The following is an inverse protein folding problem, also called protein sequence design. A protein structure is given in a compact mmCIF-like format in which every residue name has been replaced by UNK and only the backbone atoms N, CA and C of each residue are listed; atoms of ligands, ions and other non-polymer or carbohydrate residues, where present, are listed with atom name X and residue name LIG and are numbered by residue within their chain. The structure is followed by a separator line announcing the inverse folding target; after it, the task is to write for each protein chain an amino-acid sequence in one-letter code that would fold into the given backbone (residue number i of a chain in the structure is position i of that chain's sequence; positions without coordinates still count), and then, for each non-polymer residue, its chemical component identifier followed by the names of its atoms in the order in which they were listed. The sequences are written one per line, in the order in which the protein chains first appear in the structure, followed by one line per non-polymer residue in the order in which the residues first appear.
data_IF_282288197988
#
_entry.id   IF_282288197988
#
_cell.length_a   1.000
_cell.length_b   1.000
_cell.length_c   1.000
_cell.angle_alpha   90.00
_cell.angle_beta   90.00
_cell.angle_gamma   90.00
#
_symmetry.space_group_name_H-M   'P 1'
#
loop_
_entity.id
_entity.type
_entity.pdbx_description
1 polymer ?
#
# COMPACT_ATOMS: atom_id res chain seq x y z
N UNK A 1 -8.96 3.95 -5.62
CA UNK A 1 -8.98 2.88 -6.54
C UNK A 1 -10.30 2.69 -7.55
N UNK A 2 -11.18 2.56 -6.82
CA UNK A 2 -12.51 2.12 -7.19
C UNK A 2 -12.80 2.93 -8.99
N UNK A 3 -12.22 4.01 -8.91
CA UNK A 3 -12.10 4.73 -10.94
C UNK A 3 -11.22 4.03 -11.73
N UNK A 4 -10.69 3.07 -11.66
CA UNK A 4 -9.61 2.00 -12.43
C UNK A 4 -9.26 2.89 -13.58
N UNK A 5 -8.08 3.59 -12.93
CA UNK A 5 -7.39 4.29 -14.29
C UNK A 5 -5.93 4.19 -13.71
N UNK A 6 -4.93 3.48 -14.75
CA UNK A 6 -3.59 3.75 -14.04
C UNK A 6 -2.87 4.30 -15.60
N UNK A 7 -2.05 4.53 -15.17
CA UNK A 7 -0.55 5.42 -17.12
C UNK A 7 0.55 4.27 -16.99
N UNK A 8 1.32 4.01 -18.03
CA UNK A 8 2.54 3.60 -18.42
C UNK A 8 3.03 4.95 -18.98
N UNK A 9 4.42 5.08 -18.75
CA UNK A 9 5.30 5.47 -18.99
C UNK A 9 6.55 4.92 -19.27
N UNK A 10 6.55 4.95 -20.63
CA UNK A 10 7.05 4.01 -21.92
C UNK A 10 8.40 5.08 -22.22
N UNK A 11 9.86 5.75 -22.22
CA UNK A 11 10.18 6.48 -23.21
C UNK A 11 10.88 5.78 -24.59
N UNK A 12 11.03 4.41 -24.29
CA UNK A 12 11.31 3.83 -25.54
C UNK A 12 10.58 3.37 -26.17
N UNK A 13 10.48 3.76 -27.47
CA UNK A 13 9.45 3.26 -28.67
C UNK A 13 9.23 1.74 -28.73
N UNK A 14 10.05 1.19 -29.20
CA UNK A 14 10.00 -0.14 -29.00
C UNK A 14 9.31 -1.01 -28.12
N UNK A 15 9.62 -0.64 -26.60
CA UNK A 15 8.73 -0.91 -25.71
C UNK A 15 7.24 -0.51 -25.56
N UNK A 16 7.21 0.50 -25.88
CA UNK A 16 6.18 1.19 -26.18
C UNK A 16 5.16 0.77 -26.67
N UNK A 17 5.69 0.38 -28.24
CA UNK A 17 4.83 -0.83 -29.33
C UNK A 17 4.35 -1.89 -28.80
N UNK A 18 5.40 -2.34 -28.28
CA UNK A 18 5.17 -3.94 -27.67
C UNK A 18 3.91 -4.11 -26.77
N UNK A 19 4.26 -2.85 -25.63
CA UNK A 19 2.64 -2.81 -24.80
C UNK A 19 1.76 -2.33 -25.31
N UNK A 20 1.59 -1.56 -26.39
CA UNK A 20 0.27 -1.19 -27.11
C UNK A 20 -0.33 -2.47 -27.69
N UNK A 21 0.72 -3.28 -28.40
CA UNK A 21 -0.18 -4.34 -29.20
C UNK A 21 -0.77 -5.68 -28.21
N UNK A 22 0.44 -5.72 -27.02
CA UNK A 22 -0.10 -6.13 -26.06
C UNK A 22 -1.79 -6.06 -25.53
N UNK A 23 -1.48 -4.79 -25.16
CA UNK A 23 -2.67 -4.19 -24.61
C UNK A 23 -3.94 -4.55 -25.46
N UNK A 24 -3.98 -4.27 -26.78
CA UNK A 24 -5.02 -4.87 -28.17
C UNK A 24 -5.45 -6.16 -28.12
N UNK A 25 -4.13 -6.72 -27.95
CA UNK A 25 -4.63 -8.20 -28.30
C UNK A 25 -5.18 -9.18 -27.15
N UNK A 26 -5.13 -8.49 -25.77
CA UNK A 26 -5.92 -8.80 -24.55
C UNK A 26 -6.93 -7.97 -24.24
N UNK A 27 -7.59 -6.81 -25.23
CA UNK A 27 -9.15 -5.82 -25.15
C UNK A 27 -8.33 -4.97 -23.68
N UNK A 28 -7.28 -4.51 -23.15
CA UNK A 28 -7.22 -4.10 -21.83
C UNK A 28 -6.64 -2.40 -22.78
N UNK A 29 -6.98 -2.01 -23.74
CA UNK A 29 -6.73 -0.75 -24.49
C UNK A 29 -7.55 0.20 -24.52
N UNK A 30 -8.54 -0.08 -23.52
CA UNK A 30 -9.67 0.93 -23.20
C UNK A 30 -9.78 1.24 -21.91
N UNK A 31 -10.16 2.85 -21.73
CA UNK A 31 -10.47 2.90 -19.97
C UNK A 31 -11.71 3.62 -19.82
N UNK A 32 -12.14 3.88 -18.95
CA UNK A 32 -13.56 4.24 -18.80
C UNK A 32 -13.38 6.21 -18.70
N UNK A 33 -14.37 6.71 -18.71
CA UNK A 33 -14.77 7.75 -18.73
C UNK A 33 -14.13 8.68 -17.10
N UNK A 34 -15.16 7.88 -16.48
CA UNK A 34 -14.97 8.63 -15.47
C UNK A 34 -13.62 8.33 -14.57
N UNK A 35 -13.12 7.38 -14.81
CA UNK A 35 -11.51 7.19 -14.59
C UNK A 35 -10.41 7.95 -15.23
N UNK A 36 -10.59 8.63 -16.75
CA UNK A 36 -9.76 9.81 -16.97
C UNK A 36 -10.60 11.17 -16.37
N UNK A 37 -11.58 11.26 -16.16
CA UNK A 37 -12.06 12.49 -15.49
C UNK A 37 -11.44 12.90 -14.12
N UNK A 38 -11.69 11.83 -13.34
CA UNK A 38 -11.32 11.70 -11.82
C UNK A 38 -9.60 11.88 -11.77
N UNK A 39 -9.10 11.58 -12.57
CA UNK A 39 -7.70 11.25 -12.47
C UNK A 39 -6.91 12.90 -13.10
N UNK A 40 -7.92 13.05 -13.89
CA UNK A 40 -7.07 14.28 -14.26
C UNK A 40 -7.37 15.25 -13.07
N UNK A 41 -9.20 15.75 -12.77
CA UNK A 41 -9.11 16.30 -11.45
C UNK A 41 -8.27 16.49 -10.27
N UNK A 42 -7.96 15.22 -9.98
CA UNK A 42 -6.60 14.82 -9.02
C UNK A 42 -6.11 15.42 -9.11
N UNK A 43 -5.14 15.70 -10.50
CA UNK A 43 -3.60 15.81 -10.61
C UNK A 43 -3.97 17.67 -10.69
N UNK A 44 -4.95 18.04 -11.14
CA UNK A 44 -5.12 19.57 -11.73
C UNK A 44 -5.53 20.10 -10.15
N UNK A 45 -6.20 19.60 -9.46
CA UNK A 45 -6.48 20.40 -8.04
C UNK A 45 -6.37 19.70 -6.73
N UNK A 46 -5.49 18.36 -6.74
CA UNK A 46 -5.88 17.44 -5.10
C UNK A 46 -4.44 18.13 -4.17
N UNK A 47 -3.83 18.85 -5.18
CA UNK A 47 -2.40 19.30 -4.37
C UNK A 47 -2.11 20.08 -2.99
N UNK A 48 -3.14 20.88 -2.69
CA UNK A 48 -3.77 21.35 -1.20
C UNK A 48 -3.97 19.64 -0.14
N UNK A 49 -4.97 18.79 -1.08
CA UNK A 49 -5.47 18.24 -0.26
C UNK A 49 -4.05 17.43 0.23
N UNK A 50 -3.30 16.79 -0.78
CA UNK A 50 -2.36 15.86 -1.11
C UNK A 50 -1.13 16.40 0.38
N UNK A 51 -0.87 17.83 0.45
CA UNK A 51 0.17 18.19 1.64
C UNK A 51 -0.49 18.08 2.93
N UNK A 52 -1.15 18.60 3.52
CA UNK A 52 -2.59 18.04 4.21
C UNK A 52 -2.38 16.78 4.94
N UNK A 53 -2.57 15.95 3.51
CA UNK A 53 -3.00 13.89 3.99
C UNK A 53 -1.47 13.74 4.61
N UNK A 54 -0.21 14.66 3.76
CA UNK A 54 1.28 13.96 4.00
C UNK A 54 1.62 14.61 5.69
N UNK A 55 0.93 15.49 6.23
CA UNK A 55 1.29 16.16 7.44
C UNK A 55 0.42 15.33 8.31
N UNK A 56 -0.38 14.50 8.07
CA UNK A 56 -1.38 13.58 8.60
C UNK A 56 -0.99 12.31 8.76
N UNK A 57 -0.71 12.04 8.02
CA UNK A 57 -0.27 10.31 7.66
C UNK A 57 1.26 10.13 8.62
N UNK A 58 2.04 11.19 8.39
CA UNK A 58 3.62 11.24 8.97
C UNK A 58 3.45 11.12 11.08
N UNK A 59 2.24 11.92 11.24
CA UNK A 59 1.80 12.24 12.62
C UNK A 59 1.33 10.77 12.38
N UNK A 60 0.53 10.07 12.37
CA UNK A 60 -0.03 8.90 12.59
C UNK A 60 1.06 7.50 12.26
N UNK A 61 2.24 7.77 11.87
CA UNK A 61 3.57 6.66 11.66
C UNK A 61 3.93 7.34 13.37
N UNK A 62 4.81 8.36 13.52
CA UNK A 62 5.13 8.71 14.52
C UNK A 62 4.05 8.14 16.09
N UNK A 63 3.23 8.41 15.97
CA UNK A 63 2.41 8.16 17.11
C UNK A 63 2.07 6.08 17.15
N UNK A 64 2.17 5.68 15.75
CA UNK A 64 1.99 4.10 16.19
C UNK A 64 3.56 3.79 16.32
N UNK A 65 4.54 4.29 15.91
CA UNK A 65 6.34 3.90 15.92
C UNK A 65 6.28 4.08 17.69
N UNK A 66 6.00 5.49 18.02
CA UNK A 66 6.09 5.50 19.98
C UNK A 66 5.24 4.28 20.58
N UNK A 67 3.44 4.38 19.97
CA UNK A 67 2.62 3.54 20.85
C UNK A 67 3.48 1.79 20.62
N UNK A 68 3.96 1.09 19.72
CA UNK A 68 4.56 -0.09 19.63
C UNK A 68 5.79 0.08 20.76
N UNK A 69 6.91 1.28 20.66
CA UNK A 69 7.90 1.31 21.55
C UNK A 69 8.05 1.13 23.47
N UNK A 70 6.24 1.63 23.20
CA UNK A 70 6.29 1.90 25.07
C UNK A 70 5.63 0.66 24.81
N UNK A 71 4.04 0.46 24.52
CA UNK A 71 3.08 -0.67 24.91
C UNK A 71 3.22 -2.36 24.23
N UNK A 72 4.58 -1.99 23.59
CA UNK A 72 4.62 -3.40 22.49
C UNK A 72 5.67 -3.65 22.38
N UNK A 73 7.23 -3.39 23.23
CA UNK A 73 8.48 -3.08 23.07
C UNK A 73 9.11 -4.28 22.04
N UNK A 74 8.70 -5.24 22.14
CA UNK A 74 9.00 -7.30 21.66
C UNK A 74 8.55 -7.04 20.20
N UNK A 75 7.55 -5.91 19.71
CA UNK A 75 6.88 -5.97 18.02
C UNK A 75 8.73 -4.83 17.43
N UNK A 76 8.95 -5.41 16.12
CA UNK A 76 10.14 -4.12 15.66
C UNK A 76 9.06 -3.45 14.66
N UNK A 77 8.74 -2.37 14.52
CA UNK A 77 8.65 -1.87 13.31
C UNK A 77 9.35 -1.22 12.48
N UNK A 78 9.59 -1.62 11.65
CA UNK A 78 10.23 -0.92 10.04
C UNK A 78 9.19 0.80 10.19
N UNK A 79 9.90 1.52 10.54
CA UNK A 79 9.72 3.15 10.40
C UNK A 79 9.44 3.21 8.59
N UNK A 80 8.45 3.68 8.00
CA UNK A 80 8.20 3.55 6.88
C UNK A 80 8.65 5.00 6.30
N UNK A 81 9.72 5.35 5.32
CA UNK A 81 9.86 6.31 4.20
C UNK A 81 8.80 6.68 3.52
N UNK A 82 8.07 6.12 2.76
CA UNK A 82 6.69 5.98 2.18
C UNK A 82 5.65 5.32 1.95
N UNK A 83 4.83 5.44 1.58
CA UNK A 83 3.60 4.83 1.46
C UNK A 83 2.57 5.16 3.25
N UNK A 84 1.39 4.91 2.94
CA UNK A 84 0.68 4.65 4.31
C UNK A 84 0.63 3.13 5.12
N UNK A 85 1.73 2.49 4.52
CA UNK A 85 1.56 1.17 5.37
C UNK A 85 2.68 0.67 5.93
N UNK A 86 2.73 0.08 7.43
CA UNK A 86 3.67 -0.01 8.46
C UNK A 86 3.90 -1.68 8.57
N UNK A 87 5.37 -1.42 8.43
CA UNK A 87 5.46 -3.51 8.76
C UNK A 87 5.97 -3.92 9.94
N UNK A 88 4.94 -4.73 10.42
CA UNK A 88 5.06 -5.24 12.51
C UNK A 88 6.02 -6.55 11.76
N UNK A 89 6.82 -6.59 12.62
CA UNK A 89 7.43 -7.45 13.02
C UNK A 89 7.26 -8.37 14.20
N UNK A 90 6.58 -9.67 14.49
CA UNK A 90 6.40 -10.11 15.73
C UNK A 90 7.03 -11.60 15.68
N UNK A 91 8.33 -11.67 14.95
CA UNK A 91 8.67 -12.75 15.48
C UNK A 91 9.73 -13.18 16.54
N UNK A 92 9.53 -11.92 17.35
CA UNK A 92 10.51 -12.14 19.12
C UNK A 92 9.07 -12.63 19.64
N UNK A 93 7.68 -13.08 19.13
CA UNK A 93 6.86 -13.92 20.40
C UNK A 93 6.54 -15.29 20.19
N UNK A 94 7.58 -15.94 18.93
CA UNK A 94 7.63 -16.95 18.63
C UNK A 94 6.78 -17.61 18.49
N UNK A 95 5.19 -16.80 18.14
CA UNK A 95 3.92 -17.49 17.59
C UNK A 95 4.38 -18.09 15.80
N UNK A 96 3.54 -18.83 15.32
CA UNK A 96 3.32 -19.04 14.26
C UNK A 96 2.31 -18.04 13.66
N UNK A 97 2.12 -18.01 12.31
CA UNK A 97 1.90 -17.08 11.56
C UNK A 97 0.44 -17.47 11.65
N UNK A 98 -0.37 -18.69 11.68
CA UNK A 98 -1.74 -18.70 11.87
C UNK A 98 -2.64 -19.00 13.53
N UNK A 99 -1.25 -18.57 14.50
CA UNK A 99 -1.32 -18.23 15.48
C UNK A 99 -1.58 -16.96 16.10
N UNK A 100 -0.70 -16.15 15.42
CA UNK A 100 -0.48 -14.29 14.91
C UNK A 100 -1.95 -14.14 14.41
N UNK A 101 -2.35 -14.30 13.32
CA UNK A 101 -3.50 -14.25 12.91
C UNK A 101 -4.42 -14.63 13.84
N UNK A 102 -4.75 -15.55 14.20
CA UNK A 102 -5.89 -15.50 15.06
C UNK A 102 -5.89 -14.64 16.19
N UNK A 103 -5.16 -14.18 17.01
CA UNK A 103 -4.75 -13.49 18.06
C UNK A 103 -5.22 -12.40 17.05
N UNK A 104 -4.52 -11.86 16.47
CA UNK A 104 -4.99 -10.28 15.75
C UNK A 104 -6.46 -10.26 15.75
N UNK A 105 -7.23 -10.89 14.56
CA UNK A 105 -8.79 -11.25 14.60
C UNK A 105 -9.21 -11.08 15.67
N UNK A 106 -9.24 -12.25 16.33
CA UNK A 106 -10.48 -12.71 17.14
C UNK A 106 -10.29 -12.59 18.75
N UNK A 107 -9.23 -12.03 19.01
CA UNK A 107 -8.65 -11.58 20.49
C UNK A 107 -8.65 -9.79 20.41
N UNK A 108 -7.69 -9.62 19.56
CA UNK A 108 -7.37 -8.18 19.69
C UNK A 108 -8.62 -7.47 18.21
N UNK A 109 -9.42 -8.09 17.88
CA UNK A 109 -10.20 -7.46 16.54
C UNK A 109 -9.55 -6.57 15.95
N UNK A 110 -8.13 -6.97 15.78
CA UNK A 110 -7.17 -5.95 14.12
C UNK A 110 -7.07 -7.21 13.65
N UNK A 111 -7.78 -6.46 12.25
CA UNK A 111 -7.65 -7.75 10.87
C UNK A 111 -6.11 -6.55 10.11
N UNK A 112 -5.04 -7.19 9.66
CA UNK A 112 -3.70 -6.82 9.29
C UNK A 112 -3.32 -7.74 8.01
N UNK A 113 -2.63 -7.17 7.22
CA UNK A 113 -2.04 -8.30 6.02
C UNK A 113 -1.19 -8.77 6.76
N UNK A 114 -0.94 -10.67 6.52
CA UNK A 114 -0.47 -11.30 6.63
C UNK A 114 0.62 -11.24 5.84
N UNK A 115 1.65 -11.31 6.53
CA UNK A 115 3.40 -10.94 6.35
C UNK A 115 3.84 -12.16 4.97
N UNK A 116 3.15 -13.37 5.63
CA UNK A 116 3.89 -14.58 4.86
C UNK A 116 3.17 -14.85 3.47
N UNK A 117 2.14 -13.87 2.81
CA UNK A 117 1.36 -13.89 1.66
C UNK A 117 2.49 -13.04 1.18
N UNK A 118 3.67 -11.95 1.11
CA UNK A 118 4.29 -11.22 0.34
C UNK A 118 5.51 -12.23 0.73
N UNK A 119 5.66 -13.10 0.66
CA UNK A 119 6.92 -14.41 0.46
C UNK A 119 7.80 -14.55 1.52
N UNK A 120 9.02 -15.26 1.65
CA UNK A 120 9.21 -15.72 2.55
C UNK A 120 10.18 -14.25 3.37
N UNK A 121 10.10 -13.72 2.98
CA UNK A 121 10.79 -12.11 3.41
C UNK A 121 9.90 -11.50 4.53
N UNK A 122 9.08 -12.00 4.49
CA UNK A 122 7.62 -11.02 5.05
C UNK A 122 7.08 -12.44 6.58
N UNK A 123 7.89 -13.77 6.78
CA UNK A 123 8.14 -14.05 7.92
C UNK A 123 8.64 -13.64 8.93
#
# INVERSE_FOLDING_TARGET
AGVKLAMIFAKNRELREKIKSLQQVTRQDEVNTFGIIATQAAYDHAEAWLEELLVYLKMNVEETCTFFSESLPKVTVMQPEGTYLIWLDFSAYGLTDKELHHQLIYEAGVVLNNGATFGSNGK
#
